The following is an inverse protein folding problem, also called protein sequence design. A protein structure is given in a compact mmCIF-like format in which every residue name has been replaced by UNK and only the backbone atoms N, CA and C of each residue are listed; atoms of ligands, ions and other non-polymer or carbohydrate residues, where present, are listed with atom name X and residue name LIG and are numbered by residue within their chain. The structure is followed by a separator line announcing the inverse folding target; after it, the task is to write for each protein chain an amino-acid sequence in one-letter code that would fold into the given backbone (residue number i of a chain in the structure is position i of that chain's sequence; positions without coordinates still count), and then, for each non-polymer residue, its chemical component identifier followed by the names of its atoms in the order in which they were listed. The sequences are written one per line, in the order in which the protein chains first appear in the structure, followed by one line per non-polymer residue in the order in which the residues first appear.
data_IF_404540622106
#
_entry.id   IF_404540622106
#
_cell.length_a   1.000
_cell.length_b   1.000
_cell.length_c   1.000
_cell.angle_alpha   90.00
_cell.angle_beta   90.00
_cell.angle_gamma   90.00
#
_symmetry.space_group_name_H-M   'P 1'
#
loop_
_entity.id
_entity.type
_entity.pdbx_description
1 polymer ?
#
# COMPACT_ATOMS: atom_id res chain seq x y z
N UNK A 1 -0.11 35.42 -14.69
CA UNK A 1 -0.11 33.97 -13.53
C UNK A 1 -0.01 33.30 -14.83
N UNK A 2 0.46 31.75 -14.46
CA UNK A 2 0.35 30.81 -15.27
C UNK A 2 0.48 29.40 -14.29
N UNK A 3 -1.31 28.99 -14.41
CA UNK A 3 -1.86 28.14 -13.87
C UNK A 3 -1.48 26.79 -14.35
N UNK A 4 -0.29 26.20 -13.03
CA UNK A 4 -0.13 24.21 -13.35
C UNK A 4 -1.41 23.81 -13.15
N UNK A 5 -1.04 23.11 -14.55
CA UNK A 5 -2.38 21.82 -14.42
C UNK A 5 -2.02 20.78 -13.36
N UNK A 6 -3.28 19.77 -12.89
CA UNK A 6 -2.99 18.54 -12.21
C UNK A 6 -1.73 17.64 -13.04
N UNK A 7 -0.86 17.65 -11.91
CA UNK A 7 0.18 16.51 -12.19
C UNK A 7 -1.39 15.37 -13.35
N UNK A 8 -0.41 14.32 -14.30
CA UNK A 8 -0.98 13.27 -14.88
C UNK A 8 -0.73 12.45 -13.87
N UNK A 9 -1.68 11.81 -13.88
CA UNK A 9 -1.99 10.31 -12.87
C UNK A 9 -0.88 9.42 -13.34
N UNK A 10 -0.05 8.96 -12.02
CA UNK A 10 0.82 8.21 -12.26
C UNK A 10 0.39 6.83 -12.27
N UNK A 11 0.23 6.63 -13.65
CA UNK A 11 -0.63 5.09 -13.25
C UNK A 11 0.08 3.37 -13.31
N UNK A 12 1.65 3.70 -12.93
CA UNK A 12 2.41 2.89 -13.37
C UNK A 12 1.86 1.25 -13.81
N UNK A 13 2.02 1.01 -15.11
CA UNK A 13 1.25 0.31 -15.67
C UNK A 13 2.00 -1.38 -15.84
N UNK A 14 1.44 -2.35 -16.00
CA UNK A 14 1.95 -3.39 -16.63
C UNK A 14 2.29 -3.79 -14.87
N UNK A 15 3.88 -4.27 -15.10
CA UNK A 15 4.50 -5.29 -13.57
C UNK A 15 5.12 -3.33 -12.94
N UNK A 16 5.17 -2.30 -13.68
CA UNK A 16 5.31 -1.22 -12.68
C UNK A 16 4.53 -1.32 -11.32
N UNK A 17 3.21 -1.92 -11.30
CA UNK A 17 2.87 -1.01 -10.52
C UNK A 17 3.29 -2.20 -9.34
N UNK A 18 3.81 -3.20 -9.12
CA UNK A 18 4.47 -4.37 -8.58
C UNK A 18 6.09 -3.87 -7.99
N UNK A 19 6.86 -3.07 -8.59
CA UNK A 19 7.42 -2.52 -7.83
C UNK A 19 7.39 -1.43 -7.38
N UNK A 20 6.54 -0.51 -7.77
CA UNK A 20 5.96 0.57 -6.97
C UNK A 20 4.85 0.27 -5.72
N UNK A 21 4.26 -0.97 -6.03
CA UNK A 21 3.19 -1.30 -4.94
C UNK A 21 4.46 -1.42 -3.51
N UNK A 22 5.45 -2.75 -3.85
CA UNK A 22 6.90 -3.21 -2.81
C UNK A 22 6.94 -1.88 -1.74
N UNK A 23 7.63 -0.98 -2.72
CA UNK A 23 8.49 0.19 -2.00
C UNK A 23 7.46 0.79 -1.40
N UNK A 24 6.51 1.09 -2.01
CA UNK A 24 5.35 1.83 -1.11
C UNK A 24 5.09 0.98 0.44
N UNK A 25 5.00 -0.48 0.41
CA UNK A 25 4.57 -1.70 1.40
C UNK A 25 5.88 -1.66 2.47
N UNK A 26 6.68 -1.74 1.98
CA UNK A 26 7.84 -1.80 2.48
C UNK A 26 8.34 -0.15 3.62
N UNK A 27 7.99 1.18 3.06
CA UNK A 27 7.93 1.96 3.80
C UNK A 27 7.09 2.29 4.82
N UNK A 28 5.56 1.69 4.40
CA UNK A 28 4.53 2.06 5.10
C UNK A 28 4.94 0.82 6.45
N UNK A 29 5.62 -0.23 5.99
CA UNK A 29 5.76 -1.06 7.39
C UNK A 29 6.67 -0.72 8.39
N UNK A 30 7.98 0.09 7.93
CA UNK A 30 9.28 0.88 8.42
C UNK A 30 8.63 2.19 9.19
N UNK A 31 7.35 3.06 9.19
CA UNK A 31 6.79 4.06 9.53
C UNK A 31 5.67 3.87 10.36
N UNK A 32 4.99 2.63 10.29
CA UNK A 32 3.52 2.84 10.89
C UNK A 32 3.31 2.79 12.67
N UNK A 33 4.37 2.56 13.46
CA UNK A 33 4.26 2.77 14.33
C UNK A 33 5.14 4.54 14.83
N UNK A 34 5.57 5.18 13.86
CA UNK A 34 5.21 6.68 14.20
C UNK A 34 4.41 7.83 14.31
N UNK A 35 4.26 7.77 15.38
CA UNK A 35 3.06 8.60 15.66
C UNK A 35 3.00 10.26 14.81
N UNK A 36 1.54 10.43 14.81
CA UNK A 36 1.22 11.86 13.81
C UNK A 36 1.04 11.20 12.55
N UNK A 37 2.18 12.36 11.57
CA UNK A 37 2.09 11.73 10.37
C UNK A 37 2.72 10.84 9.49
N UNK A 38 3.22 9.76 10.01
CA UNK A 38 4.18 8.36 9.97
C UNK A 38 2.65 7.56 9.78
N UNK A 39 1.91 7.13 10.92
CA UNK A 39 0.83 6.45 10.76
C UNK A 39 -0.06 6.81 10.00
N UNK A 40 -0.37 7.69 9.75
CA UNK A 40 -1.25 8.96 8.58
C UNK A 40 -0.99 8.19 7.24
N UNK A 41 0.56 8.81 7.02
CA UNK A 41 1.23 8.14 5.69
C UNK A 41 1.01 6.86 5.83
N UNK A 42 1.47 5.35 6.34
CA UNK A 42 1.52 4.22 6.47
C UNK A 42 0.15 3.97 6.14
N UNK A 43 -0.78 4.51 7.03
CA UNK A 43 -2.36 3.66 6.74
C UNK A 43 -2.94 3.78 5.06
N UNK A 44 -2.80 5.51 4.91
CA UNK A 44 -2.72 5.64 3.41
C UNK A 44 -2.67 4.74 2.40
N UNK A 45 -1.26 4.81 2.28
CA UNK A 45 -0.07 4.11 1.45
C UNK A 45 -0.43 2.50 1.56
N UNK A 46 -1.44 1.87 2.57
CA UNK A 46 -1.98 0.72 2.49
C UNK A 46 -2.82 0.71 1.74
N UNK A 47 -3.87 1.37 2.04
CA UNK A 47 -5.49 2.05 0.79
C UNK A 47 -5.05 2.27 -0.02
N UNK A 48 -3.84 2.73 -0.67
CA UNK A 48 -3.59 3.32 -2.00
C UNK A 48 -3.29 2.09 -3.07
N UNK A 49 -2.10 1.05 -1.92
CA UNK A 49 -1.36 0.21 -2.87
C UNK A 49 -2.95 -1.05 -2.98
N UNK A 50 -3.58 -0.85 -1.87
CA UNK A 50 -5.19 -1.83 -2.11
C UNK A 50 -5.52 -1.79 -3.44
N UNK A 51 -6.01 -0.63 -3.17
CA UNK A 51 -7.19 0.35 -4.73
C UNK A 51 -6.66 -0.20 -5.80
N UNK A 52 -5.08 0.07 -5.73
CA UNK A 52 -4.04 0.03 -6.86
C UNK A 52 -4.58 -1.02 -7.60
N UNK A 53 -4.05 -1.96 -6.77
CA UNK A 53 -3.92 -3.64 -7.42
C UNK A 53 -5.58 -4.11 -8.05
N UNK A 54 -6.77 -3.73 -6.80
CA UNK A 54 -8.11 -4.06 -6.99
C UNK A 54 -8.04 -3.97 -8.36
N UNK A 55 -8.04 -2.46 -8.66
CA UNK A 55 -8.60 -1.81 -9.97
C UNK A 55 -8.26 -2.30 -11.33
N UNK A 56 -7.00 -2.77 -11.13
CA UNK A 56 -5.81 -3.29 -12.24
C UNK A 56 -6.30 -4.85 -12.50
N UNK A 57 -6.34 -5.31 -11.49
CA UNK A 57 -6.70 -7.00 -11.77
C UNK A 57 -6.86 -7.59 -10.74
N UNK A 58 -8.18 -7.75 -10.63
CA UNK A 58 -8.41 -8.07 -9.08
C UNK A 58 -8.76 -9.57 -8.94
N UNK A 59 -8.38 -10.34 -9.74
CA UNK A 59 -8.22 -11.93 -9.81
C UNK A 59 -6.90 -12.02 -9.81
N UNK A 60 -5.72 -11.43 -10.45
CA UNK A 60 -4.34 -11.73 -10.38
C UNK A 60 -3.72 -11.21 -8.66
N UNK A 61 -4.55 -10.28 -7.71
CA UNK A 61 -4.47 -9.78 -6.90
C UNK A 61 -5.14 -10.67 -5.61
N UNK A 62 -5.94 -11.69 -5.54
CA UNK A 62 -7.27 -12.22 -4.49
C UNK A 62 -6.42 -12.44 -2.98
N UNK A 63 -5.08 -12.77 -3.73
CA UNK A 63 -4.36 -13.41 -2.14
C UNK A 63 -4.18 -12.47 -1.14
N UNK A 64 -4.20 -11.56 -2.36
CA UNK A 64 -3.08 -10.26 -1.28
C UNK A 64 -4.32 -8.96 -1.14
N UNK A 65 -5.05 -8.87 -1.76
CA UNK A 65 -5.90 -7.59 -1.23
C UNK A 65 -6.29 -7.69 0.03
N UNK A 66 -7.26 -8.90 -0.04
CA UNK A 66 -7.21 -9.38 1.75
C UNK A 66 -6.76 -8.90 2.92
N UNK A 67 -5.17 -9.40 2.43
CA UNK A 67 -4.20 -9.16 3.54
C UNK A 67 -3.83 -7.96 3.65
N UNK A 68 -3.41 -6.56 2.76
CA UNK A 68 -3.51 -5.58 2.96
C UNK A 68 -4.98 -4.83 3.42
N UNK A 69 -6.31 -5.41 3.01
CA UNK A 69 -7.43 -4.67 3.89
C UNK A 69 -7.38 -5.12 5.46
N UNK A 70 -6.90 -6.22 5.63
CA UNK A 70 -6.45 -6.34 6.86
C UNK A 70 -5.53 -5.75 7.88
N UNK A 71 -4.05 -5.58 7.11
CA UNK A 71 -3.26 -4.60 8.07
C UNK A 71 -4.01 -3.61 8.32
N UNK A 72 -4.16 -2.83 6.83
CA UNK A 72 -4.79 -1.23 7.23
C UNK A 72 -6.05 -1.04 8.23
N UNK A 73 -6.79 -2.02 8.69
CA UNK A 73 -7.59 -1.99 9.58
C UNK A 73 -7.02 -2.49 10.72
N UNK A 74 -5.58 -3.70 10.88
CA UNK A 74 -5.10 -3.36 12.20
C UNK A 74 -4.40 -2.28 12.41
N UNK A 75 -3.54 -1.60 11.72
CA UNK A 75 -2.55 -0.63 11.73
C UNK A 75 -3.32 1.11 11.94
N UNK A 76 -4.82 1.02 11.92
CA UNK A 76 -5.87 2.20 12.66
C UNK A 76 -6.25 1.93 13.47
N UNK A 77 -6.18 0.62 14.03
CA UNK A 77 -6.53 0.47 15.13
C UNK A 77 -5.68 0.19 16.51
N UNK A 78 -4.18 0.57 15.89
CA UNK A 78 -2.50 0.68 16.10
C UNK A 78 -2.50 -1.10 16.80
N UNK A 79 -2.63 -1.93 16.21
CA UNK A 79 -2.22 -3.29 16.72
C UNK A 79 -0.88 -3.64 15.31
N UNK A 80 -0.22 -2.78 15.68
CA UNK A 80 1.01 -3.03 14.35
C UNK A 80 2.13 -3.84 14.42
N UNK A 81 2.26 -4.71 15.36
CA UNK A 81 3.10 -5.69 15.72
C UNK A 81 2.03 -6.54 14.43
N UNK A 82 1.01 -6.98 14.21
CA UNK A 82 0.14 -7.53 13.71
C UNK A 82 -0.01 -7.05 12.30
N UNK A 83 -0.29 -6.14 12.52
CA UNK A 83 -0.12 -5.03 10.77
C UNK A 83 1.49 -5.26 10.36
N UNK A 84 2.04 -5.05 10.71
CA UNK A 84 3.80 -5.60 10.12
C UNK A 84 3.59 -6.82 9.70
N UNK A 85 3.33 -7.87 10.46
CA UNK A 85 3.12 -9.54 10.25
C UNK A 85 2.71 -9.88 8.60
N UNK A 86 1.01 -9.08 8.84
CA UNK A 86 0.68 -8.66 7.08
C UNK A 86 0.92 -8.30 5.78
N UNK A 87 1.83 -6.84 6.55
CA UNK A 87 2.56 -6.34 5.25
C UNK A 87 4.05 -7.31 5.17
N UNK A 88 4.81 -7.96 5.41
CA UNK A 88 5.21 -9.07 5.13
C UNK A 88 5.29 -10.25 4.66
N UNK A 89 3.83 -10.47 4.50
CA UNK A 89 3.43 -11.54 4.05
C UNK A 89 2.81 -11.05 2.81
N UNK A 90 2.04 -9.77 2.66
CA UNK A 90 2.38 -9.40 0.90
C UNK A 90 3.40 -8.94 0.08
N UNK A 91 4.59 -8.83 1.24
CA UNK A 91 5.69 -8.54 0.45
C UNK A 91 6.24 -9.74 -0.31
N UNK A 92 6.39 -10.64 0.40
CA UNK A 92 6.48 -12.17 0.04
C UNK A 92 5.53 -13.10 -0.88
N UNK A 93 4.46 -12.31 -1.24
CA UNK A 93 3.56 -12.65 -1.92
C UNK A 93 3.79 -11.69 -3.55
N UNK A 94 4.05 -10.62 -3.63
CA UNK A 94 4.31 -9.78 -4.98
C UNK A 94 4.83 -10.06 -5.41
N UNK A 95 4.82 -10.51 -7.04
CA UNK A 95 6.12 -11.03 -7.92
C UNK A 95 7.03 -10.26 -7.92
N UNK A 96 8.24 -11.09 -8.01
CA UNK A 96 9.59 -10.00 -8.62
C UNK A 96 9.25 -9.39 -9.52
#
# INVERSE_FOLDING_TARGET
MEVLRPKPLETHPGDQVVLWARRQLELAREILDNPGGGLLFATQTIGQVRAALQERDPERWEDIVPVLERAEDLAVHREFEESRRLLAEALEKLPA
#
